data_IF_341020775811
#
_entry.id   IF_341020775811
#
_cell.length_a   1.000
_cell.length_b   1.000
_cell.length_c   1.000
_cell.angle_alpha   90.00
_cell.angle_beta   90.00
_cell.angle_gamma   90.00
#
_symmetry.space_group_name_H-M   'P 1'
#
loop_
_entity.id
_entity.type
_entity.pdbx_description
1 polymer ?
#
# COMPACT_ATOMS: atom_id res chain seq x y z
N UNK A 1 32.88 25.82 5.90
CA UNK A 1 31.49 25.27 5.19
C UNK A 1 31.69 24.92 3.81
N UNK A 2 32.05 23.30 3.73
CA UNK A 2 31.94 22.56 2.56
C UNK A 2 30.31 22.54 2.22
N UNK A 3 29.98 23.27 0.87
CA UNK A 3 29.08 22.60 0.11
C UNK A 3 28.80 21.64 -0.27
N UNK A 4 28.07 20.51 -0.17
CA UNK A 4 28.13 19.41 -0.80
C UNK A 4 27.62 19.56 -1.39
N UNK A 5 27.76 19.21 -3.58
CA UNK A 5 27.04 19.19 -3.72
C UNK A 5 26.40 17.78 -4.49
N UNK A 6 25.25 17.51 -4.04
CA UNK A 6 24.34 16.14 -4.43
C UNK A 6 24.33 16.25 -5.85
N UNK A 7 25.00 15.39 -6.53
CA UNK A 7 24.85 15.34 -7.92
C UNK A 7 23.88 14.28 -8.10
N UNK A 8 22.29 14.39 -8.52
CA UNK A 8 21.78 13.11 -8.67
C UNK A 8 21.93 12.59 -9.67
N UNK A 9 22.54 11.73 -9.82
CA UNK A 9 22.84 10.69 -11.67
C UNK A 9 22.03 9.66 -11.67
N UNK A 10 21.05 10.37 -12.47
CA UNK A 10 19.98 9.07 -13.36
C UNK A 10 20.70 8.60 -14.45
N UNK A 11 21.23 7.52 -13.95
CA UNK A 11 21.71 6.80 -14.66
C UNK A 11 20.43 5.86 -15.59
N UNK A 12 20.42 6.15 -16.86
CA UNK A 12 19.17 5.26 -17.24
C UNK A 12 20.05 4.18 -17.51
N UNK A 13 19.48 2.95 -17.39
CA UNK A 13 19.95 1.28 -17.74
C UNK A 13 19.40 1.15 -19.01
N UNK A 14 19.22 1.35 -19.79
CA UNK A 14 18.65 0.50 -21.11
C UNK A 14 18.98 -0.61 -21.68
N UNK A 15 18.12 -1.59 -21.25
CA UNK A 15 18.20 -2.99 -21.74
C UNK A 15 17.64 -4.02 -20.53
N UNK A 16 17.33 -4.71 -21.76
CA UNK A 16 16.38 -5.67 -21.44
C UNK A 16 15.55 -5.29 -21.49
N UNK A 17 13.86 -5.86 -21.84
CA UNK A 17 12.56 -5.63 -21.71
C UNK A 17 11.70 -7.18 -21.01
N UNK A 18 11.86 -7.26 -19.54
CA UNK A 18 10.90 -7.74 -19.07
C UNK A 18 10.07 -6.52 -18.63
N UNK A 19 9.08 -6.94 -18.83
CA UNK A 19 8.22 -5.40 -18.67
C UNK A 19 7.87 -5.54 -17.43
N UNK A 20 8.58 -4.58 -16.61
CA UNK A 20 8.75 -4.26 -14.84
C UNK A 20 7.03 -3.51 -15.17
N UNK A 21 5.81 -4.41 -14.82
CA UNK A 21 4.48 -4.11 -14.26
C UNK A 21 4.81 -3.11 -12.69
N UNK A 22 5.34 -1.72 -13.42
CA UNK A 22 5.27 -0.53 -12.47
C UNK A 22 3.38 -1.00 -11.85
N UNK A 23 3.29 -0.30 -10.57
CA UNK A 23 2.21 -0.89 -9.99
C UNK A 23 1.44 0.07 -11.06
N UNK A 24 0.54 -0.31 -11.28
CA UNK A 24 -0.37 0.48 -12.82
C UNK A 24 -1.41 1.75 -11.66
N UNK A 25 -1.22 2.24 -10.38
CA UNK A 25 -1.67 2.94 -9.42
C UNK A 25 -2.98 3.85 -10.35
N UNK A 26 -3.44 3.43 -11.41
CA UNK A 26 -4.88 4.79 -12.20
C UNK A 26 -5.23 3.76 -13.68
N UNK A 27 -5.08 2.49 -13.15
CA UNK A 27 -6.01 1.46 -13.92
C UNK A 27 -7.20 1.49 -13.23
N UNK A 28 -7.92 1.22 -14.40
CA UNK A 28 -9.76 1.10 -14.36
C UNK A 28 -9.51 -0.04 -13.71
N UNK A 29 -10.60 -0.88 -12.60
CA UNK A 29 -10.87 -2.06 -12.37
C UNK A 29 -12.03 -2.41 -11.74
N UNK A 30 -12.41 -3.83 -10.96
CA UNK A 30 -13.82 -4.01 -10.14
C UNK A 30 -13.57 -3.42 -8.97
N UNK A 31 -12.63 -3.39 -8.50
CA UNK A 31 -12.50 -2.63 -6.79
C UNK A 31 -11.05 -2.21 -7.16
N UNK A 32 -10.70 -1.24 -5.75
CA UNK A 32 -9.58 -0.52 -5.45
C UNK A 32 -9.18 -0.88 -4.04
N UNK A 33 -7.37 -1.04 -4.28
CA UNK A 33 -7.01 -1.50 -2.51
C UNK A 33 -6.59 0.01 -2.37
N UNK A 34 -6.75 0.13 -1.12
CA UNK A 34 -6.07 1.95 -0.67
C UNK A 34 -4.73 0.74 0.22
N UNK A 35 -3.73 0.33 0.65
CA UNK A 35 -2.69 -0.49 1.75
C UNK A 35 -2.56 0.34 2.45
N UNK A 36 -2.48 1.39 2.70
CA UNK A 36 -2.04 2.28 3.75
C UNK A 36 -3.16 3.36 3.78
N UNK A 37 -3.84 3.16 5.51
CA UNK A 37 -4.85 4.59 5.78
C UNK A 37 -4.61 4.65 7.34
N UNK A 38 -3.98 5.88 7.30
CA UNK A 38 -3.40 7.03 8.73
C UNK A 38 -4.50 7.53 8.90
N UNK A 39 -4.80 7.86 10.17
CA UNK A 39 -5.35 9.04 11.05
C UNK A 39 -4.83 9.23 12.46
N UNK A 40 -3.96 10.35 12.74
CA UNK A 40 -4.39 11.18 14.06
C UNK A 40 -4.90 11.74 14.99
N UNK A 41 -5.09 11.78 15.76
CA UNK A 41 -6.42 12.06 16.79
C UNK A 41 -5.69 13.76 16.68
N UNK A 42 -4.51 13.90 17.36
CA UNK A 42 -3.71 15.27 17.28
C UNK A 42 -3.75 16.26 15.94
N UNK A 43 -4.28 15.50 14.62
CA UNK A 43 -4.45 16.08 13.44
C UNK A 43 -2.74 16.43 12.82
N UNK A 44 -2.05 15.81 13.27
CA UNK A 44 -0.69 15.42 12.43
C UNK A 44 -0.26 14.93 11.11
N UNK A 45 -1.34 13.73 10.66
CA UNK A 45 -1.45 13.46 9.76
C UNK A 45 -3.11 12.67 9.69
N UNK A 46 -3.36 12.65 8.20
CA UNK A 46 -4.22 12.04 7.53
C UNK A 46 -4.34 11.11 6.33
N UNK A 47 -5.20 10.24 6.15
CA UNK A 47 -5.36 9.81 4.49
C UNK A 47 -6.40 10.50 3.62
N UNK A 48 -6.00 11.05 2.58
CA UNK A 48 -7.16 11.80 1.89
C UNK A 48 -7.55 10.67 0.46
N UNK A 49 -8.71 10.24 0.19
CA UNK A 49 -8.95 8.98 -0.84
C UNK A 49 -9.78 9.70 -1.58
N UNK A 50 -9.57 9.68 -3.08
CA UNK A 50 -10.24 9.62 -4.15
C UNK A 50 -10.60 8.19 -4.92
N UNK A 51 -11.88 8.15 -5.80
CA UNK A 51 -12.37 7.13 -6.43
C UNK A 51 -13.26 7.97 -7.74
N UNK A 52 -12.93 7.27 -8.87
CA UNK A 52 -13.60 7.61 -10.37
C UNK A 52 -14.39 6.25 -10.31
N UNK A 53 -15.69 6.58 -10.92
CA UNK A 53 -16.06 5.53 -11.11
C UNK A 53 -16.68 5.56 -12.74
N UNK A 54 -16.68 5.09 -13.83
CA UNK A 54 -17.21 5.13 -14.68
C UNK A 54 -18.39 4.64 -15.40
N UNK A 55 -19.07 3.66 -14.10
CA UNK A 55 -19.87 2.89 -14.84
C UNK A 55 -20.92 3.52 -14.11
N UNK A 56 -21.12 4.13 -12.67
CA UNK A 56 -21.93 4.02 -11.95
C UNK A 56 -23.02 3.11 -10.98
N UNK A 57 -23.12 2.86 -10.28
CA UNK A 57 -23.66 2.06 -9.27
C UNK A 57 -23.12 1.97 -7.75
N UNK A 58 -23.41 1.08 -6.91
CA UNK A 58 -23.24 0.95 -5.86
C UNK A 58 -21.40 0.72 -5.38
N UNK A 59 -20.92 1.42 -4.96
CA UNK A 59 -19.62 1.32 -4.23
C UNK A 59 -19.66 0.85 -2.90
N UNK A 60 -19.27 -0.68 -2.68
CA UNK A 60 -19.04 -0.51 -1.36
C UNK A 60 -17.17 -1.06 -0.82
N UNK A 61 -17.56 -0.63 0.53
CA UNK A 61 -16.09 -0.48 0.90
C UNK A 61 -16.22 -0.94 2.59
N UNK A 62 -15.12 -1.10 2.98
CA UNK A 62 -14.15 -1.92 4.22
C UNK A 62 -13.14 -1.46 4.80
N UNK A 63 -13.01 -0.95 5.78
CA UNK A 63 -12.13 -0.73 6.10
C UNK A 63 -11.52 -1.73 7.52
N UNK A 64 -10.01 -2.22 7.17
CA UNK A 64 -9.16 -3.31 8.22
C UNK A 64 -8.28 -2.89 8.58
N UNK A 65 -7.97 -3.08 9.97
CA UNK A 65 -7.15 -2.68 10.96
C UNK A 65 -5.78 -3.84 10.50
N UNK A 66 -4.60 -3.76 11.14
CA UNK A 66 -3.57 -3.88 10.69
C UNK A 66 -3.01 -5.38 10.42
N UNK A 67 -4.15 -6.18 11.34
CA UNK A 67 -4.15 -7.81 11.49
C UNK A 67 -5.32 -8.00 10.46
N UNK A 68 -5.86 -7.63 9.55
CA UNK A 68 -6.65 -7.78 8.71
C UNK A 68 -8.23 -7.99 9.25
N UNK A 69 -8.43 -7.59 10.38
CA UNK A 69 -9.49 -7.24 12.06
C UNK A 69 -10.77 -6.47 10.87
N UNK A 70 -11.72 -7.12 10.58
CA UNK A 70 -13.12 -6.01 10.42
C UNK A 70 -13.20 -4.82 11.26
N UNK A 71 -13.11 -3.40 10.74
CA UNK A 71 -12.97 -2.85 11.53
C UNK A 71 -14.43 -2.07 11.63
N UNK A 72 -14.59 -1.66 9.84
CA UNK A 72 -16.50 -0.86 9.80
C UNK A 72 -16.30 -1.20 8.11
N UNK A 73 -17.20 -1.41 7.58
CA UNK A 73 -17.47 -1.53 6.24
C UNK A 73 -18.87 -0.66 5.54
N UNK A 74 -19.18 -0.16 4.64
CA UNK A 74 -20.14 0.58 4.24
C UNK A 74 -20.87 0.79 2.65
N UNK A 75 -21.75 1.82 2.45
CA UNK A 75 -22.17 1.96 1.02
C UNK A 75 -22.50 3.16 0.43
N UNK A 76 -21.99 3.30 -1.36
CA UNK A 76 -22.64 4.96 -1.04
C UNK A 76 -22.78 4.42 -2.92
N UNK A 77 -23.63 5.44 -3.46
CA UNK A 77 -24.05 5.08 -4.81
C UNK A 77 -23.46 6.29 -5.51
N UNK A 78 -23.21 5.55 -6.57
CA UNK A 78 -22.28 6.86 -7.79
C UNK A 78 -22.98 6.97 -8.92
N UNK A 79 -22.86 7.79 -9.50
CA UNK A 79 -23.13 8.11 -11.57
C UNK A 79 -22.44 8.05 -12.12
N UNK A 80 -22.57 7.78 -13.12
CA UNK A 80 -21.63 7.25 -14.41
C UNK A 80 -20.97 8.58 -14.64
N UNK A 81 -19.59 8.58 -14.31
CA UNK A 81 -18.33 9.30 -14.51
C UNK A 81 -17.94 10.09 -13.49
N UNK A 82 -18.76 9.41 -12.08
CA UNK A 82 -18.20 10.44 -10.91
C UNK A 82 -17.15 10.52 -10.36
N UNK A 83 -16.47 10.89 -9.78
CA UNK A 83 -15.61 11.44 -8.62
C UNK A 83 -15.96 11.49 -7.22
N UNK A 84 -15.63 10.53 -6.29
CA UNK A 84 -15.87 10.63 -4.70
C UNK A 84 -14.38 11.12 -4.04
N UNK A 85 -14.40 12.10 -3.11
CA UNK A 85 -13.03 12.25 -2.61
C UNK A 85 -13.65 11.89 -0.53
N UNK A 86 -12.73 11.69 -0.10
CA UNK A 86 -13.23 11.48 1.70
C UNK A 86 -11.53 11.54 1.78
N UNK A 87 -11.74 11.79 3.19
CA UNK A 87 -10.47 11.54 4.31
C UNK A 87 -10.77 10.86 4.85
N UNK A 88 -9.98 9.76 5.40
CA UNK A 88 -9.56 8.82 6.91
C UNK A 88 -9.57 9.58 7.78
N UNK A 89 -10.50 9.63 8.92
CA UNK A 89 -10.83 10.05 9.77
C UNK A 89 -12.17 10.62 10.73
N UNK A 90 -11.95 11.02 11.79
CA UNK A 90 -14.11 11.59 12.40
C UNK A 90 -14.47 12.81 11.79
N UNK A 91 -13.05 13.75 10.93
CA UNK A 91 -13.03 15.12 11.56
C UNK A 91 -13.18 15.91 10.00
N UNK A 92 -13.08 14.99 9.03
CA UNK A 92 -12.94 15.84 7.14
C UNK A 92 -14.63 15.46 6.95
N UNK A 93 -15.61 16.00 7.45
CA UNK A 93 -17.04 15.62 7.21
C UNK A 93 -16.97 16.89 5.93
N UNK A 94 -16.33 17.86 5.60
CA UNK A 94 -16.29 19.01 4.36
C UNK A 94 -15.82 18.74 3.44
N UNK A 95 -15.09 17.25 3.00
CA UNK A 95 -14.66 17.26 1.36
C UNK A 95 -16.45 16.81 0.47
N UNK A 96 -16.69 17.37 -0.37
CA UNK A 96 -17.22 17.35 -1.34
C UNK A 96 -17.35 15.61 -1.95
N UNK A 97 -17.91 15.12 -1.13
CA UNK A 97 -18.77 13.98 -1.65
C UNK A 97 -19.79 13.17 -0.17
N UNK A 98 -20.64 12.16 -0.85
CA UNK A 98 -21.73 11.39 0.23
C UNK A 98 -21.20 10.87 1.63
N UNK A 99 -19.37 11.09 1.73
CA UNK A 99 -19.11 10.10 3.01
C UNK A 99 -19.10 11.62 4.34
N UNK A 100 -20.20 11.99 4.08
CA UNK A 100 -20.21 12.79 5.77
C UNK A 100 -20.08 12.11 7.06
N UNK A 101 -19.89 11.46 7.09
CA UNK A 101 -19.16 10.55 8.24
C UNK A 101 -18.47 9.79 8.01
N UNK A 102 -16.81 9.69 7.86
CA UNK A 102 -16.04 9.44 7.40
C UNK A 102 -15.78 8.09 9.13
N UNK A 103 -15.20 6.60 8.85
CA UNK A 103 -15.75 6.16 10.14
C UNK A 103 -15.18 7.04 10.92
N UNK A 104 -16.21 6.71 12.59
CA UNK A 104 -15.33 7.29 13.67
C UNK A 104 -15.05 6.12 14.60
N UNK A 105 -13.57 6.19 14.74
CA UNK A 105 -13.10 5.39 15.08
C UNK A 105 -12.77 5.62 17.00
N UNK A 106 -13.36 4.72 17.38
CA UNK A 106 -12.88 5.11 18.98
C UNK A 106 -11.19 4.36 19.22
N UNK A 107 -10.34 5.79 19.50
CA UNK A 107 -8.81 5.69 19.51
C UNK A 107 -7.91 6.31 18.47
N UNK A 108 -6.85 6.29 19.01
CA UNK A 108 -5.51 7.20 17.83
C UNK A 108 -4.36 6.44 18.36
N UNK A 109 -3.27 6.19 16.87
CA UNK A 109 -3.70 6.52 15.75
C UNK A 109 -4.33 5.27 15.05
N UNK A 110 -5.39 5.86 14.74
CA UNK A 110 -5.99 4.33 13.36
C UNK A 110 -5.30 4.17 11.75
N UNK A 111 -4.61 2.88 11.97
CA UNK A 111 -3.56 2.66 10.88
C UNK A 111 -4.41 1.12 10.64
N UNK A 112 -4.51 1.28 8.91
CA UNK A 112 -5.16 0.33 8.28
C UNK A 112 -5.32 0.23 7.08
N UNK A 113 -5.67 -0.40 6.13
CA UNK A 113 -6.14 -0.19 5.10
C UNK A 113 -7.53 -0.52 4.32
N UNK A 114 -8.14 0.08 2.95
CA UNK A 114 -9.29 0.00 2.43
C UNK A 114 -9.88 -0.67 1.41
N UNK A 115 -10.35 -1.61 1.55
CA UNK A 115 -10.68 -2.00 -0.13
C UNK A 115 -12.23 -1.75 -0.32
N UNK A 116 -12.62 -1.08 -1.85
CA UNK A 116 -13.92 -0.64 -2.49
C UNK A 116 -13.77 -1.58 -3.38
N UNK A 117 -15.63 -2.43 -3.94
CA UNK A 117 -15.73 -2.69 -4.65
C UNK A 117 -16.59 -2.51 -5.55
N UNK A 118 -16.70 -2.43 -6.55
CA UNK A 118 -18.00 -1.81 -7.52
C UNK A 118 -18.96 -2.96 -7.69
N UNK A 119 -20.49 -2.70 -7.79
CA UNK A 119 -21.62 -3.22 -7.92
C UNK A 119 -21.65 -4.48 -9.17
N UNK A 120 -20.69 -3.84 -10.25
CA UNK A 120 -20.73 -5.06 -11.27
C UNK A 120 -20.04 -6.27 -11.44
N UNK A 121 -19.24 -6.44 -10.07
CA UNK A 121 -18.94 -7.42 -10.23
C UNK A 121 -19.70 -8.48 -8.88
N UNK A 122 -21.32 -7.98 -9.02
CA UNK A 122 -22.29 -8.54 -8.15
C UNK A 122 -23.10 -9.29 -9.39
N UNK A 123 -22.90 -10.54 -9.11
CA UNK A 123 -24.37 -11.11 -10.11
C UNK A 123 -25.49 -11.35 -9.33
N UNK A 124 -26.43 -11.75 -9.54
CA UNK A 124 -27.35 -12.24 -8.37
C UNK A 124 -26.81 -13.77 -7.49
N UNK A 125 -25.99 -14.14 -8.12
CA UNK A 125 -25.81 -15.51 -7.82
C UNK A 125 -24.79 -15.23 -6.85
N UNK A 126 -23.45 -14.40 -6.25
CA UNK A 126 -22.19 -14.30 -5.82
C UNK A 126 -21.47 -14.82 -6.99
N UNK A 127 -21.45 -15.35 -7.94
CA UNK A 127 -20.17 -15.51 -8.64
C UNK A 127 -19.50 -14.66 -9.51
N UNK A 128 -18.31 -14.45 -8.40
CA UNK A 128 -17.22 -13.54 -9.55
C UNK A 128 -16.94 -13.92 -11.04
N UNK A 129 -18.01 -13.84 -11.93
CA UNK A 129 -17.67 -13.90 -13.25
C UNK A 129 -16.53 -13.03 -14.12
N UNK A 130 -15.71 -13.88 -14.56
CA UNK A 130 -14.54 -13.15 -15.06
C UNK A 130 -14.70 -11.74 -15.90
N UNK A 131 -16.20 -11.56 -16.26
CA UNK A 131 -16.63 -10.56 -17.38
C UNK A 131 -16.93 -8.76 -16.34
N UNK A 132 -16.66 -8.89 -14.75
CA UNK A 132 -17.02 -7.85 -14.29
C UNK A 132 -16.41 -6.76 -15.12
N UNK A 133 -17.30 -5.48 -15.11
CA UNK A 133 -16.39 -4.30 -16.09
C UNK A 133 -15.41 -3.27 -14.82
N UNK A 134 -14.35 -3.35 -15.92
CA UNK A 134 -13.49 -2.25 -14.90
C UNK A 134 -14.02 -0.84 -14.96
N UNK A 135 -14.55 -0.56 -13.70
CA UNK A 135 -15.77 0.54 -13.05
C UNK A 135 -14.72 1.54 -12.15
N UNK A 136 -13.69 0.87 -11.31
CA UNK A 136 -13.32 1.85 -10.24
C UNK A 136 -11.32 2.15 -11.00
N UNK A 137 -11.14 3.28 -10.46
CA UNK A 137 -9.79 3.50 -10.50
C UNK A 137 -9.75 4.53 -9.00
N UNK A 138 -8.97 4.36 -8.29
CA UNK A 138 -8.46 5.17 -7.21
C UNK A 138 -7.08 5.69 -6.78
N UNK A 139 -7.25 6.89 -6.04
CA UNK A 139 -5.86 7.98 -5.74
C UNK A 139 -5.91 7.99 -4.15
N UNK A 140 -4.90 7.59 -3.96
CA UNK A 140 -4.70 8.04 -1.93
C UNK A 140 -3.26 8.56 -2.15
N UNK A 141 -3.35 9.36 -0.74
CA UNK A 141 -2.50 10.14 -0.42
C UNK A 141 -2.27 10.44 1.34
N UNK A 142 -1.13 10.49 2.08
CA UNK A 142 -0.77 10.41 3.35
C UNK A 142 -0.59 12.49 3.06
N UNK A 143 -1.49 13.06 3.95
CA UNK A 143 -1.37 14.23 4.44
C UNK A 143 -0.36 14.57 5.55
N UNK A 144 0.20 15.38 5.49
CA UNK A 144 1.10 16.30 6.09
C UNK A 144 0.56 17.53 6.70
N UNK A 145 -0.41 17.43 7.35
CA UNK A 145 -1.01 19.24 7.37
C UNK A 145 -0.43 20.32 8.21
N UNK A 146 0.64 19.91 8.90
CA UNK A 146 1.68 20.57 9.66
C UNK A 146 2.67 21.06 8.89
N UNK A 147 3.09 20.58 7.41
CA UNK A 147 4.33 20.40 6.88
C UNK A 147 3.37 20.92 5.49
N UNK A 148 1.86 21.34 5.19
CA UNK A 148 1.59 22.08 3.87
C UNK A 148 1.84 20.66 2.89
N UNK A 149 1.99 19.38 3.20
CA UNK A 149 2.36 18.44 1.92
C UNK A 149 1.84 16.98 1.86
N UNK A 150 2.07 16.42 1.11
CA UNK A 150 1.38 14.99 0.65
C UNK A 150 2.25 14.17 0.22
N UNK A 151 2.35 12.55 0.26
CA UNK A 151 3.20 11.85 0.03
C UNK A 151 1.80 10.91 -0.74
N UNK A 152 1.86 10.49 -2.10
CA UNK A 152 1.49 9.65 -2.59
C UNK A 152 1.33 8.23 -2.09
N UNK A 153 -0.06 7.69 -1.76
CA UNK A 153 -0.12 6.58 -1.77
C UNK A 153 -0.76 5.53 -2.88
N UNK A 154 -0.16 4.43 -3.26
CA UNK A 154 -0.26 3.47 -4.57
C UNK A 154 -1.52 2.99 -3.97
N UNK A 155 -2.57 3.46 -5.01
CA UNK A 155 -3.97 3.12 -4.57
C UNK A 155 -3.92 1.67 -5.86
N UNK A 156 -3.92 0.37 -5.58
CA UNK A 156 -4.17 -1.15 -6.16
C UNK A 156 -5.31 -1.17 -7.12
N UNK A 157 -5.22 -1.44 -8.37
CA UNK A 157 -6.55 -2.11 -8.91
C UNK A 157 -6.69 -3.29 -8.43
N UNK A 158 -7.95 -3.78 -8.19
CA UNK A 158 -8.50 -5.16 -7.97
C UNK A 158 -9.31 -5.70 -9.18
N UNK A 159 -8.85 -6.42 -9.67
CA UNK A 159 -9.53 -7.10 -10.97
C UNK A 159 -10.14 -8.50 -10.16
N UNK A 160 -11.78 -8.60 -11.41
CA UNK A 160 -12.21 -9.87 -10.22
C UNK A 160 -11.45 -10.79 -10.03
N UNK A 161 -10.41 -11.84 -10.05
CA UNK A 161 -9.59 -12.91 -9.84
C UNK A 161 -8.97 -12.64 -8.65
N UNK A 162 -9.13 -10.80 -8.03
CA UNK A 162 -8.34 -10.93 -6.60
C UNK A 162 -9.12 -10.25 -6.04
N UNK A 163 -10.03 -10.93 -5.74
CA UNK A 163 -11.49 -10.68 -5.04
C UNK A 163 -12.27 -12.29 -5.09
N UNK A 164 -12.25 -12.60 -3.83
CA UNK A 164 -13.31 -13.68 -3.37
C UNK A 164 -14.18 -13.14 -1.81
N UNK A 165 -15.55 -13.11 -2.15
CA UNK A 165 -16.47 -12.18 -1.31
C UNK A 165 -16.47 -13.64 -0.60
N UNK A 166 -16.94 -13.92 1.04
CA UNK A 166 -17.39 -14.52 1.91
C UNK A 166 -19.01 -14.22 1.63
N UNK A 167 -19.90 -14.59 2.65
CA UNK A 167 -20.88 -14.72 2.53
C UNK A 167 -21.68 -13.77 2.31
N UNK A 168 -21.21 -12.21 2.48
CA UNK A 168 -21.55 -11.06 1.94
C UNK A 168 -20.95 -10.00 1.52
N UNK A 169 -20.89 -9.10 0.13
CA UNK A 169 -20.24 -8.54 -0.73
C UNK A 169 -19.90 -6.95 0.07
N UNK A 170 -20.81 -6.65 0.93
CA UNK A 170 -21.00 -5.35 1.81
C UNK A 170 -19.78 -5.53 2.67
N UNK A 171 -20.02 -6.66 3.38
CA UNK A 171 -18.77 -6.66 4.39
C UNK A 171 -17.60 -7.97 4.03
N UNK A 172 -16.70 -7.38 3.41
CA UNK A 172 -15.60 -8.43 3.31
C UNK A 172 -14.91 -8.85 4.28
N UNK A 173 -15.99 -10.09 5.05
CA UNK A 173 -15.57 -10.49 6.34
C UNK A 173 -14.22 -11.24 6.62
N UNK A 174 -14.03 -12.23 7.33
CA UNK A 174 -12.84 -12.73 7.30
C UNK A 174 -12.67 -13.93 6.14
N UNK A 175 -13.92 -14.58 5.64
CA UNK A 175 -13.95 -15.63 4.73
C UNK A 175 -13.77 -15.11 3.04
N UNK A 176 -13.52 -13.67 3.35
CA UNK A 176 -13.19 -13.00 2.06
C UNK A 176 -11.52 -13.19 1.71
N UNK A 177 -11.14 -12.98 0.75
CA UNK A 177 -9.61 -13.05 -0.07
C UNK A 177 -9.49 -11.56 -0.94
N UNK A 178 -8.36 -11.36 -0.79
CA UNK A 178 -8.14 -10.03 -1.65
C UNK A 178 -6.57 -10.74 -1.90
N UNK A 179 -6.52 -11.05 -3.07
CA UNK A 179 -5.09 -11.37 -3.86
C UNK A 179 -4.78 -10.44 -5.02
N UNK A 180 -3.58 -10.02 -4.62
CA UNK A 180 -3.12 -9.39 -5.80
C UNK A 180 -2.17 -9.84 -7.33
N UNK A 181 -2.63 -9.58 -8.19
CA UNK A 181 -2.58 -10.08 -9.22
C UNK A 181 -1.01 -10.37 -9.68
N UNK A 182 -0.20 -11.59 -10.27
CA UNK A 182 0.91 -11.62 -10.21
C UNK A 182 1.32 -10.75 -11.68
N UNK A 183 2.71 -10.12 -11.22
CA UNK A 183 3.11 -9.27 -12.09
C UNK A 183 3.15 -7.86 -11.26
N UNK A 184 2.04 -7.58 -10.71
CA UNK A 184 2.66 -5.94 -10.50
C UNK A 184 2.46 -6.46 -8.99
N UNK A 185 2.70 -7.00 -8.10
CA UNK A 185 3.03 -7.30 -6.95
C UNK A 185 4.38 -8.49 -6.54
N UNK A 186 4.83 -8.99 -5.33
CA UNK A 186 5.69 -9.34 -5.26
C UNK A 186 4.69 -10.83 -4.89
N UNK A 187 5.66 -11.79 -5.20
CA UNK A 187 5.16 -12.83 -4.66
C UNK A 187 6.14 -14.44 -4.63
N UNK A 188 6.22 -15.30 -3.46
CA UNK A 188 6.81 -16.16 -3.41
C UNK A 188 7.86 -16.77 -4.49
N UNK A 189 9.38 -16.51 -4.15
CA UNK A 189 10.28 -16.65 -4.87
C UNK A 189 10.55 -15.42 -5.29
N UNK A 190 9.72 -14.37 -5.21
CA UNK A 190 10.42 -13.07 -5.55
C UNK A 190 11.37 -12.25 -4.60
N UNK A 191 12.25 -11.23 -4.57
CA UNK A 191 13.40 -10.46 -3.97
C UNK A 191 12.85 -9.04 -3.86
N UNK A 192 12.38 -8.71 -2.86
CA UNK A 192 12.11 -7.31 -2.54
C UNK A 192 13.01 -6.42 -1.71
N UNK A 193 12.88 -5.04 -2.68
CA UNK A 193 14.12 -4.41 -2.10
C UNK A 193 13.15 -3.01 -1.91
N UNK A 194 13.52 -3.10 -0.10
CA UNK A 194 13.21 -1.76 0.87
C UNK A 194 13.82 -0.70 0.38
N UNK A 195 13.45 0.14 0.38
CA UNK A 195 14.39 1.83 -0.04
C UNK A 195 14.55 2.24 1.74
N UNK A 196 15.81 2.70 2.18
CA UNK A 196 15.09 3.63 3.15
C UNK A 196 16.50 4.58 3.54
N UNK A 197 16.51 6.03 3.90
CA UNK A 197 16.95 7.30 4.38
C UNK A 197 16.79 7.42 5.31
N UNK A 198 17.80 7.37 6.43
CA UNK A 198 17.89 7.74 8.18
C UNK A 198 17.92 9.17 8.24
N UNK A 199 18.76 9.80 7.60
CA UNK A 199 19.22 11.18 7.64
C UNK A 199 18.08 12.35 7.41
N UNK A 200 16.87 11.48 7.68
CA UNK A 200 15.46 12.82 7.08
C UNK A 200 14.23 12.50 8.59
N UNK A 201 13.34 12.78 8.43
CA UNK A 201 12.80 13.02 9.64
C UNK A 201 11.37 11.44 9.75
N UNK A 202 11.10 11.82 8.35
CA UNK A 202 10.46 10.28 8.37
C UNK A 202 10.86 9.01 7.02
N UNK A 203 11.01 7.89 7.32
CA UNK A 203 11.14 7.43 6.37
C UNK A 203 10.70 5.84 6.81
N UNK A 204 9.37 5.57 6.36
CA UNK A 204 8.24 4.63 6.69
C UNK A 204 8.56 3.74 5.45
N UNK A 205 8.80 2.84 5.65
CA UNK A 205 8.43 1.24 4.75
C UNK A 205 7.24 0.66 5.44
N UNK A 206 6.44 0.42 3.97
CA UNK A 206 5.14 0.08 4.31
C UNK A 206 5.17 -1.11 3.81
N UNK A 207 4.14 -2.27 4.12
CA UNK A 207 4.48 -3.52 3.47
C UNK A 207 3.06 -4.23 3.63
N UNK A 208 2.41 -4.17 2.79
CA UNK A 208 1.01 -4.56 2.68
C UNK A 208 1.18 -6.35 2.03
N UNK A 209 0.40 -7.13 2.86
CA UNK A 209 0.26 -8.49 1.84
C UNK A 209 -1.23 -8.79 2.46
N UNK A 210 -1.53 -9.76 1.47
CA UNK A 210 -2.80 -10.31 1.44
C UNK A 210 -2.42 -11.79 1.91
N UNK A 211 -1.38 -12.18 2.79
CA UNK A 211 -0.89 -13.18 3.83
C UNK A 211 -0.93 -12.32 4.86
N UNK A 212 -0.68 -13.68 6.34
CA UNK A 212 -0.10 -13.43 7.36
C UNK A 212 1.52 -13.32 6.58
N UNK A 213 2.23 -12.09 7.03
CA UNK A 213 3.71 -12.00 7.17
C UNK A 213 4.01 -11.36 8.45
N UNK A 214 3.50 -11.61 9.61
CA UNK A 214 3.74 -11.52 10.86
C UNK A 214 5.05 -12.33 11.27
N UNK A 215 6.36 -12.07 12.05
CA UNK A 215 7.70 -12.42 11.86
C UNK A 215 8.63 -11.75 12.18
N UNK A 216 9.71 -12.37 12.37
CA UNK A 216 11.16 -11.54 11.81
C UNK A 216 11.80 -12.26 11.18
N UNK A 217 12.65 -11.73 10.12
CA UNK A 217 13.24 -12.47 8.87
C UNK A 217 14.41 -11.45 8.88
N UNK A 218 15.88 -12.78 9.02
CA UNK A 218 16.64 -12.58 8.03
C UNK A 218 16.97 -11.91 6.62
N UNK A 219 17.59 -10.60 6.50
CA UNK A 219 17.55 -10.05 5.40
C UNK A 219 18.96 -9.56 5.61
N UNK A 220 19.07 -8.78 4.20
CA UNK A 220 20.50 -8.47 3.78
C UNK A 220 19.93 -6.74 3.55
N UNK A 221 20.71 -6.06 4.33
CA UNK A 221 20.99 -4.45 4.52
C UNK A 221 22.49 -3.88 3.48
N UNK A 222 21.88 -3.20 2.91
CA UNK A 222 23.52 -2.39 1.73
C UNK A 222 23.32 -0.81 2.17
N UNK A 223 24.60 -0.21 2.14
CA UNK A 223 24.45 1.23 2.14
C UNK A 223 24.37 1.71 0.61
N UNK A 224 24.82 2.93 0.58
CA UNK A 224 24.68 3.69 -0.59
C UNK A 224 26.25 3.42 -1.25
N UNK A 225 27.41 2.83 -0.39
CA UNK A 225 28.47 2.30 -1.19
C UNK A 225 28.82 0.36 -1.60
N UNK A 226 27.53 0.00 -1.20
CA UNK A 226 27.21 -1.12 -1.58
C UNK A 226 27.70 -2.40 -0.32
N UNK A 227 28.32 -1.88 0.59
CA UNK A 227 28.42 -2.30 1.64
C UNK A 227 27.63 -3.16 2.45
N UNK A 228 27.34 -4.27 2.54
CA UNK A 228 26.37 -4.86 3.35
C UNK A 228 26.78 -5.79 4.30
N UNK A 229 25.71 -6.09 5.26
CA UNK A 229 25.44 -6.17 6.68
C UNK A 229 23.96 -6.91 6.91
N UNK A 230 23.91 -8.34 7.60
CA UNK A 230 22.62 -8.66 7.63
C UNK A 230 22.13 -8.30 9.17
N UNK A 231 20.76 -7.92 8.74
CA UNK A 231 19.83 -7.77 9.97
C UNK A 231 18.34 -8.63 10.02
N UNK A 232 17.78 -8.25 11.11
CA UNK A 232 16.42 -8.41 11.29
C UNK A 232 15.32 -7.47 10.88
N UNK A 233 14.74 -7.70 9.73
CA UNK A 233 13.12 -7.10 9.43
C UNK A 233 12.30 -8.09 10.30
N UNK A 234 11.46 -7.03 11.07
CA UNK A 234 10.62 -7.53 11.96
C UNK A 234 9.30 -6.63 11.53
N UNK A 235 8.16 -7.72 11.19
CA UNK A 235 6.80 -7.24 11.01
C UNK A 235 6.05 -7.79 12.31
N UNK A 236 5.01 -6.89 13.26
CA UNK A 236 4.70 -7.48 14.01
C UNK A 236 3.09 -7.70 13.65
N UNK A 237 2.69 -7.52 12.68
CA UNK A 237 1.10 -7.47 12.10
C UNK A 237 1.31 -8.74 11.04
N UNK A 238 -0.11 -8.87 10.66
CA UNK A 238 -0.02 -9.97 10.16
C UNK A 238 0.10 -9.37 8.51
N UNK A 239 -1.12 -8.34 8.25
CA UNK A 239 -0.87 -8.02 6.58
C UNK A 239 -0.23 -5.97 6.39
N UNK A 240 -0.56 -5.06 7.01
CA UNK A 240 -0.06 -4.29 6.97
C UNK A 240 1.15 -3.95 8.10
N UNK A 241 1.79 -3.83 7.69
CA UNK A 241 3.78 -2.92 8.30
C UNK A 241 3.61 -1.84 7.94
N UNK A 242 3.77 -0.91 9.50
CA UNK A 242 4.63 -0.12 8.85
C UNK A 242 5.90 0.11 9.76
N UNK A 243 7.29 0.20 9.09
CA UNK A 243 8.83 -0.09 9.58
C UNK A 243 9.52 1.24 9.51
N UNK A 244 9.53 2.25 10.67
CA UNK A 244 10.67 3.20 10.59
C UNK A 244 11.60 2.05 10.45
N UNK A 245 12.80 3.12 9.15
CA UNK A 245 14.09 2.79 9.20
C UNK A 245 15.10 2.70 10.15
N UNK A 246 14.89 3.74 10.56
CA UNK A 246 15.47 4.15 11.79
C UNK A 246 15.51 3.30 13.16
N UNK A 247 14.64 2.27 12.88
CA UNK A 247 14.19 1.34 14.20
C UNK A 247 14.89 0.27 13.83
N UNK A 248 15.36 -0.01 12.60
CA UNK A 248 16.18 -1.42 12.47
C UNK A 248 17.58 -1.50 12.85
N UNK A 249 17.66 -2.52 13.27
CA UNK A 249 19.20 -2.54 13.80
C UNK A 249 20.83 -2.78 12.51
N UNK A 250 21.41 -1.60 12.40
CA UNK A 250 22.28 -1.41 10.90
C UNK A 250 23.58 -1.09 11.74
N UNK A 251 24.70 -1.04 11.00
CA UNK A 251 25.42 -0.15 11.19
C UNK A 251 25.24 1.24 10.80
N UNK A 252 26.22 1.79 11.61
CA UNK A 252 25.71 3.54 12.10
C UNK A 252 26.26 4.38 11.04
N UNK A 253 26.76 3.60 10.15
CA UNK A 253 27.32 4.55 9.08
C UNK A 253 26.21 4.03 7.44
N UNK A 254 25.49 3.75 7.72
CA UNK A 254 24.49 2.87 7.04
C UNK A 254 23.60 4.02 6.96
N UNK A 255 23.57 4.86 6.80
CA UNK A 255 22.61 6.66 6.67
C UNK A 255 21.10 6.01 5.24
N UNK A 256 21.73 5.79 3.94
CA UNK A 256 20.70 5.28 2.81
C UNK A 256 21.32 3.85 2.31
N UNK A 257 19.98 3.42 1.76
CA UNK A 257 20.54 2.65 1.10
C UNK A 257 19.12 1.51 0.83
N UNK A 258 19.10 -0.08 0.59
CA UNK A 258 17.83 -0.63 0.68
C UNK A 258 18.41 -2.01 1.36
N UNK A 259 17.00 -2.74 1.86
CA UNK A 259 16.86 -4.00 2.41
C UNK A 259 16.72 -4.92 1.02
N UNK A 260 17.56 -6.19 1.23
CA UNK A 260 17.00 -7.08 0.42
C UNK A 260 16.67 -7.81 0.54
N UNK A 261 15.11 -8.47 0.69
CA UNK A 261 14.42 -9.35 1.89
C UNK A 261 14.06 -10.29 0.29
N UNK A 262 14.31 -11.39 0.68
CA UNK A 262 13.60 -13.09 0.02
C UNK A 262 12.57 -13.44 0.33
N UNK A 263 11.66 -13.53 -0.17
CA UNK A 263 10.32 -13.27 -0.10
C UNK A 263 9.84 -15.27 0.03
N UNK A 264 11.14 -16.22 -0.62
CA UNK A 264 11.12 -17.83 0.03
C UNK A 264 10.97 -17.95 1.38
N UNK A 265 11.70 -16.34 2.11
CA UNK A 265 12.04 -17.06 3.85
C UNK A 265 10.04 -16.86 4.18
N UNK A 266 9.46 -16.12 3.97
CA UNK A 266 7.92 -16.01 4.17
C UNK A 266 7.42 -17.49 3.68
N UNK A 267 7.33 -18.06 4.74
CA UNK A 267 6.46 -19.53 4.95
C UNK A 267 5.00 -19.51 4.35
N UNK A 268 4.44 -19.50 3.34
CA UNK A 268 3.20 -19.44 2.75
C UNK A 268 2.24 -20.34 3.84
N UNK A 269 1.76 -19.92 4.53
CA UNK A 269 0.64 -20.40 5.76
C UNK A 269 -0.92 -20.38 5.19
N UNK A 270 -0.74 -20.42 3.75
CA UNK A 270 -2.36 -20.13 2.96
C UNK A 270 -1.72 -21.36 1.98
N UNK A 271 -1.55 -21.79 1.36
CA UNK A 271 -0.67 -22.30 0.44
C UNK A 271 -1.08 -21.77 -0.90
N UNK A 272 -1.82 -20.41 -1.08
CA UNK A 272 -2.45 -19.75 -2.09
C UNK A 272 -1.05 -19.20 -2.53
N UNK A 273 -1.22 -18.23 -3.61
CA UNK A 273 -0.24 -17.39 -4.38
C UNK A 273 -0.99 -15.74 -3.74
N UNK A 274 -0.33 -15.29 -2.86
CA UNK A 274 -0.65 -13.79 -2.24
C UNK A 274 0.18 -13.16 -2.43
N UNK A 275 -0.16 -11.82 -2.85
CA UNK A 275 0.93 -10.81 -3.44
C UNK A 275 1.22 -10.14 -2.29
N UNK A 276 2.30 -9.36 -2.01
CA UNK A 276 2.75 -7.94 -1.52
C UNK A 276 3.09 -6.71 -2.10
N UNK A 277 2.47 -5.93 -2.06
CA UNK A 277 3.00 -4.47 -2.01
C UNK A 277 3.77 -3.65 -0.99
N UNK A 278 4.75 -3.06 -1.60
CA UNK A 278 5.50 -2.16 -0.67
C UNK A 278 5.87 -0.75 -0.91
N UNK A 279 6.07 -0.09 -0.65
CA UNK A 279 6.75 0.99 -0.93
C UNK A 279 7.17 1.88 0.09
N UNK A 280 8.18 3.22 0.09
CA UNK A 280 8.94 3.88 1.59
C UNK A 280 7.88 5.01 1.14
N UNK A 281 7.52 5.67 2.14
CA UNK A 281 7.20 6.89 2.80
C UNK A 281 8.51 7.81 2.81
N UNK A 282 8.87 8.91 2.39
CA UNK A 282 9.98 9.82 3.22
C UNK A 282 9.15 11.22 3.56
N UNK A 283 9.41 11.95 4.05
CA UNK A 283 9.17 13.06 4.84
C UNK A 283 10.82 14.05 4.90
N UNK A 284 11.12 14.78 4.89
CA UNK A 284 12.49 15.94 4.93
C UNK A 284 12.37 17.06 4.81
N UNK A 285 12.20 17.93 6.45
CA UNK A 285 11.98 19.20 7.04
C UNK A 285 12.70 19.75 6.24
N UNK A 286 14.18 19.64 5.91
CA UNK A 286 15.29 19.90 4.95
C UNK A 286 14.83 20.77 3.75
N UNK A 287 14.51 19.76 3.11
CA UNK A 287 13.59 19.87 1.51
C UNK A 287 12.21 20.68 1.75
N UNK A 288 11.54 20.15 3.26
CA UNK A 288 9.86 20.54 3.09
C UNK A 288 9.45 20.13 1.55
N UNK A 289 9.20 18.31 1.95
CA UNK A 289 8.30 17.70 0.44
C UNK A 289 8.99 16.09 1.71
N UNK A 290 7.57 15.88 1.43
CA UNK A 290 7.11 14.48 0.95
C UNK A 290 6.93 13.48 -0.05
N UNK A 291 7.40 12.41 -0.35
CA UNK A 291 7.79 11.67 -1.57
C UNK A 291 7.26 10.34 -0.66
N UNK A 292 7.10 9.72 -1.69
CA UNK A 292 6.53 8.36 -1.99
C UNK A 292 7.73 6.91 -3.28
N UNK A 293 8.11 6.26 -2.74
CA UNK A 293 8.78 5.84 -3.44
C UNK A 293 8.42 4.05 -3.20
N UNK A 294 8.44 3.91 -4.73
CA UNK A 294 8.34 2.39 -4.89
C UNK A 294 9.01 1.61 -4.61
N UNK A 295 8.76 0.31 -3.84
CA UNK A 295 10.33 -0.69 -3.47
C UNK A 295 10.23 -1.71 -4.77
N UNK A 296 11.64 -1.71 -5.29
CA UNK A 296 11.21 -2.42 -6.57
C UNK A 296 11.17 -4.24 -6.14
N UNK A 297 10.98 -4.91 -6.90
CA UNK A 297 10.38 -6.21 -7.23
C UNK A 297 11.75 -6.74 -7.80
N UNK A 298 12.34 -7.87 -7.76
CA UNK A 298 12.86 -8.95 -8.81
C UNK A 298 12.42 -9.97 -8.76
N UNK A 299 11.53 -10.83 -9.79
CA UNK A 299 10.87 -11.74 -10.25
C UNK A 299 11.89 -12.82 -10.42
N UNK A 300 12.04 -14.24 -9.73
CA UNK A 300 12.52 -15.05 -9.79
C UNK A 300 13.72 -15.07 -9.45
N UNK A 301 14.66 -15.71 -9.52
CA UNK A 301 16.17 -16.15 -9.26
C UNK A 301 17.26 -15.34 -10.32
N UNK A 302 18.18 -14.61 -9.32
CA UNK A 302 18.96 -14.04 -10.71
C UNK A 302 19.80 -15.13 -10.40
N UNK A 303 20.43 -15.77 -11.60
CA UNK A 303 21.26 -16.75 -12.36
C UNK A 303 22.47 -16.20 -11.36
N UNK A 304 22.78 -17.12 -10.24
CA UNK A 304 24.55 -17.23 -9.55
C UNK A 304 25.41 -16.80 -10.59
#
# INVERSE_FOLDING_TARGET
MKKITLALAVSSVLGVSSAAHALNASEFASGVLVPHALWAEDGSTSTAISLTDACGGTVYWTFFDVDTKHVIDGEFDTSRNDWVAFSHGSTIGDVAGEFNSGPQFPGDPQLGYYVFVHSSIVNNDLIIGESAAPCLAGNAFQVFPGQDDVAYIPAIPLHPRDLKFGANVIDLGPDSVVRLHAGAQANDGDILYLNYVDDIEVSNIVIWSAQDVSGSYTVNIYDTDQNRASTTLHLPNKELNVVDSKTINKPIDFAAGFIRWDLRTVASKSGEEDGIASFTVYYSEAFGAAQTVLNPILHGEIPE
#
